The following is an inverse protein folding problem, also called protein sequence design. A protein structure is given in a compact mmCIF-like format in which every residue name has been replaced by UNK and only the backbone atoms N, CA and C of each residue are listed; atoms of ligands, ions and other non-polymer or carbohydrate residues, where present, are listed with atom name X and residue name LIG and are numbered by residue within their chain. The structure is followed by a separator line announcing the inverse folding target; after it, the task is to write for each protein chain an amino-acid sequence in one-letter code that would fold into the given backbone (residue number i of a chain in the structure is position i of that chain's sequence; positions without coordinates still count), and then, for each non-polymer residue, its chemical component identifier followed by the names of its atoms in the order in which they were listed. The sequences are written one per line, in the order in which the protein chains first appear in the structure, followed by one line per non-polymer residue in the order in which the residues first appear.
data_IF_613458456386
#
_entry.id   IF_613458456386
#
_cell.length_a   1.000
_cell.length_b   1.000
_cell.length_c   1.000
_cell.angle_alpha   90.00
_cell.angle_beta   90.00
_cell.angle_gamma   90.00
#
_symmetry.space_group_name_H-M   'P 1'
#
loop_
_entity.id
_entity.type
_entity.pdbx_description
1 polymer ?
#
# COMPACT_ATOMS: atom_id res chain seq x y z
N UNK A 1 -14.46 13.09 7.58
CA UNK A 1 -14.38 12.40 6.33
C UNK A 1 -14.60 11.22 6.17
N UNK A 2 -15.03 10.66 5.53
CA UNK A 2 -15.07 9.09 5.10
C UNK A 2 -14.32 8.56 4.18
N UNK A 3 -13.45 8.22 4.37
CA UNK A 3 -12.50 7.56 3.49
C UNK A 3 -12.86 5.86 2.88
N UNK A 4 -13.17 6.00 1.79
CA UNK A 4 -13.35 4.94 0.89
C UNK A 4 -12.39 4.20 -0.06
N UNK A 5 -12.79 3.02 -0.21
CA UNK A 5 -11.44 2.31 -1.60
C UNK A 5 -12.72 1.75 -2.52
N UNK A 6 -12.00 2.50 -3.78
CA UNK A 6 -13.32 2.21 -5.10
C UNK A 6 -12.27 1.70 -6.32
N UNK A 7 -12.79 0.72 -6.94
CA UNK A 7 -12.19 0.55 -8.57
C UNK A 7 -11.87 2.02 -9.10
N UNK A 8 -11.00 1.61 -9.72
CA UNK A 8 -10.51 2.74 -10.72
C UNK A 8 -11.10 2.20 -12.04
N UNK A 9 -12.03 2.78 -12.57
CA UNK A 9 -12.16 2.97 -13.95
C UNK A 9 -12.82 4.18 -15.03
N UNK A 10 -13.14 4.13 -16.03
CA UNK A 10 -12.93 5.15 -17.07
C UNK A 10 -13.18 6.24 -16.35
N UNK A 11 -14.24 6.47 -15.83
CA UNK A 11 -14.74 7.87 -14.93
C UNK A 11 -13.75 8.43 -14.22
N UNK A 12 -12.73 7.86 -13.51
CA UNK A 12 -12.10 8.06 -12.36
C UNK A 12 -10.65 7.83 -12.45
N UNK A 13 -10.12 7.29 -13.92
CA UNK A 13 -8.59 6.80 -14.38
C UNK A 13 -7.97 8.15 -14.15
N UNK A 14 -8.29 9.53 -15.07
CA UNK A 14 -6.94 10.27 -15.07
C UNK A 14 -6.85 11.34 -13.56
N UNK A 15 -8.23 11.43 -12.94
CA UNK A 15 -7.62 11.98 -11.85
C UNK A 15 -7.10 10.94 -10.73
N UNK A 16 -7.46 9.40 -10.46
CA UNK A 16 -6.38 9.01 -9.72
C UNK A 16 -4.78 8.98 -10.37
N UNK A 17 -4.81 9.12 -11.99
CA UNK A 17 -3.07 8.96 -12.15
C UNK A 17 -2.60 10.57 -11.74
N UNK A 18 -3.44 11.22 -11.80
CA UNK A 18 -2.72 12.66 -11.19
C UNK A 18 -2.44 13.03 -9.89
N UNK A 19 -2.50 12.02 -9.13
CA UNK A 19 -2.43 12.11 -7.57
C UNK A 19 -0.71 12.21 -7.30
N UNK A 20 -0.16 12.70 -6.30
CA UNK A 20 1.29 12.50 -6.87
C UNK A 20 1.89 12.73 -5.08
N UNK A 21 3.18 12.04 -4.82
CA UNK A 21 3.37 12.77 -3.60
C UNK A 21 4.00 13.75 -3.88
N UNK A 22 5.45 14.15 -3.09
CA UNK A 22 6.36 15.08 -3.13
C UNK A 22 7.17 14.33 -3.87
N UNK A 23 8.11 15.30 -4.68
CA UNK A 23 9.57 14.91 -5.78
C UNK A 23 10.73 14.17 -4.28
N UNK A 24 10.41 14.74 -3.12
CA UNK A 24 11.27 14.11 -1.50
C UNK A 24 10.28 12.68 -1.70
N UNK A 25 9.44 12.87 -1.61
CA UNK A 25 8.68 11.58 -1.05
C UNK A 25 9.09 10.25 -2.20
N UNK A 26 8.94 10.64 -4.06
CA UNK A 26 8.91 9.89 -5.13
C UNK A 26 9.92 8.86 -5.07
N UNK A 27 11.05 9.28 -4.16
CA UNK A 27 12.28 7.87 -3.98
C UNK A 27 11.36 6.82 -3.36
N UNK A 28 10.61 6.88 -2.22
CA UNK A 28 9.74 6.17 -1.03
C UNK A 28 8.94 5.47 -2.04
N UNK A 29 7.91 6.19 -2.63
CA UNK A 29 6.43 5.76 -3.04
C UNK A 29 6.39 6.35 -4.78
N UNK A 30 5.95 4.85 -5.12
CA UNK A 30 5.76 4.73 -6.57
C UNK A 30 4.92 5.45 -7.20
N UNK A 31 4.56 6.06 -8.77
CA UNK A 31 3.45 6.79 -9.05
C UNK A 31 2.32 5.39 -9.25
N UNK A 32 1.13 6.18 -9.64
CA UNK A 32 0.05 5.33 -9.57
C UNK A 32 0.09 4.25 -10.83
N UNK A 33 0.64 5.56 -12.29
CA UNK A 33 1.18 5.14 -13.14
C UNK A 33 2.29 3.85 -13.21
N UNK A 34 3.25 3.94 -13.05
CA UNK A 34 3.93 2.58 -12.49
C UNK A 34 3.24 1.28 -11.53
N UNK A 35 2.91 2.09 -10.80
CA UNK A 35 2.53 0.56 -9.56
C UNK A 35 1.27 -0.09 -10.99
N UNK A 36 0.33 0.73 -11.59
CA UNK A 36 -0.55 -0.48 -12.52
C UNK A 36 0.41 -1.17 -13.30
N UNK A 37 1.22 -0.33 -13.68
CA UNK A 37 2.44 -1.25 -14.93
C UNK A 37 2.91 -2.54 -14.10
N UNK A 38 3.26 -2.08 -12.61
CA UNK A 38 3.84 -3.30 -12.38
C UNK A 38 2.52 -4.43 -11.94
N UNK A 39 1.60 -4.07 -11.47
CA UNK A 39 0.61 -5.09 -11.71
C UNK A 39 0.14 -5.97 -12.90
N UNK A 40 -0.03 -5.15 -13.92
CA UNK A 40 0.08 -6.12 -15.38
C UNK A 40 1.30 -6.91 -15.32
N UNK A 41 2.26 -6.87 -14.88
CA UNK A 41 3.71 -6.86 -15.32
C UNK A 41 4.07 -8.32 -14.51
N UNK A 42 3.27 -8.33 -13.55
CA UNK A 42 3.28 -9.29 -12.15
C UNK A 42 2.57 -10.04 -11.56
N UNK A 43 1.37 -10.57 -12.45
CA UNK A 43 0.01 -10.87 -12.19
C UNK A 43 0.22 -12.20 -11.11
N UNK A 44 1.66 -12.61 -11.24
CA UNK A 44 2.06 -13.53 -10.19
C UNK A 44 1.92 -13.81 -8.69
N UNK A 45 2.16 -11.90 -8.33
CA UNK A 45 1.33 -11.12 -6.60
C UNK A 45 0.02 -11.14 -6.69
N UNK A 46 -0.41 -11.27 -7.71
CA UNK A 46 -2.16 -10.99 -7.41
C UNK A 46 -2.80 -10.34 -6.97
N UNK A 47 -2.30 -8.68 -7.65
CA UNK A 47 -2.50 -7.50 -7.27
C UNK A 47 -4.11 -7.53 -7.44
N UNK A 48 -4.62 -6.49 -6.41
CA UNK A 48 -5.73 -6.02 -5.97
C UNK A 48 -5.52 -4.36 -5.71
N UNK A 49 -6.21 -3.48 -5.94
CA UNK A 49 -5.92 -1.97 -6.44
C UNK A 49 -6.99 -1.35 -6.42
N UNK A 50 -7.29 0.01 -5.87
CA UNK A 50 -8.09 0.73 -4.84
C UNK A 50 -7.89 2.04 -5.53
N UNK A 51 -8.41 2.76 -6.10
CA UNK A 51 -8.54 4.38 -5.41
C UNK A 51 -8.81 4.71 -4.09
N UNK A 52 -8.64 5.66 -3.29
CA UNK A 52 -8.58 5.96 -2.00
C UNK A 52 -9.27 7.10 -2.37
N UNK A 53 -10.69 7.39 -1.51
CA UNK A 53 -11.08 8.31 -1.45
C UNK A 53 -11.46 9.26 -0.15
N UNK A 54 -11.51 10.78 -0.47
CA UNK A 54 -12.41 11.30 1.00
C UNK A 54 -13.59 11.59 0.42
N UNK A 55 -14.14 11.50 1.16
CA UNK A 55 -15.88 11.84 0.78
C UNK A 55 -15.66 11.32 -0.76
N UNK A 56 -16.34 12.44 -2.03
CA UNK A 56 -16.23 11.84 -3.40
C UNK A 56 -14.99 12.65 -4.12
N UNK A 57 -13.75 12.47 -3.57
CA UNK A 57 -12.68 13.05 -3.96
C UNK A 57 -11.78 12.25 -3.80
N UNK A 58 -11.14 11.66 -4.81
CA UNK A 58 -9.93 10.82 -4.66
C UNK A 58 -8.59 11.79 -4.30
N UNK A 59 -7.77 10.99 -3.38
CA UNK A 59 -7.13 11.47 -2.69
C UNK A 59 -5.48 10.34 -2.47
N UNK A 60 -5.61 9.33 -2.59
CA UNK A 60 -4.31 8.14 -3.07
C UNK A 60 -5.00 7.00 -4.08
N UNK A 61 -4.10 5.87 -3.61
CA UNK A 61 -4.52 4.30 -4.61
C UNK A 61 -3.52 3.92 -3.21
N UNK A 62 -4.26 2.55 -3.36
CA UNK A 62 -3.61 1.32 -2.45
C UNK A 62 -3.52 0.24 -3.46
N UNK A 63 -2.65 -0.96 -3.20
CA UNK A 63 -2.12 -2.11 -3.72
C UNK A 63 -1.89 -3.07 -2.98
N UNK A 64 -2.06 -4.30 -3.01
CA UNK A 64 -1.86 -5.41 -2.53
C UNK A 64 -1.85 -6.46 -3.05
N UNK A 65 -0.66 -7.19 -2.83
CA UNK A 65 -1.28 -9.11 -3.12
C UNK A 65 -1.35 -9.37 -2.30
N UNK A 66 -3.31 -9.88 -2.84
CA UNK A 66 -3.96 -10.65 -2.49
C UNK A 66 -4.47 -12.41 -2.49
N UNK A 67 -4.05 -12.82 -1.05
CA UNK A 67 -3.91 -14.47 -0.57
C UNK A 67 -3.02 -15.17 -1.73
N UNK A 68 -1.92 -14.02 -1.92
CA UNK A 68 -1.32 -15.03 -2.97
C UNK A 68 -0.24 -16.21 -1.85
N UNK A 69 -0.16 -17.42 -2.54
CA UNK A 69 1.05 -18.25 -2.13
C UNK A 69 2.56 -17.52 -1.93
N UNK A 70 3.15 -17.45 -1.00
CA UNK A 70 4.44 -17.30 -0.73
C UNK A 70 5.88 -18.18 -1.25
N UNK A 71 6.31 -17.41 -1.66
CA UNK A 71 7.38 -17.42 -3.19
C UNK A 71 8.88 -16.94 -2.58
N UNK A 72 9.55 -17.21 -0.66
CA UNK A 72 10.28 -16.46 -0.76
C UNK A 72 12.00 -16.67 -2.09
N UNK A 73 12.61 -15.54 -1.99
CA UNK A 73 12.65 -13.95 -1.99
C UNK A 73 11.75 -13.34 -2.53
N UNK A 74 11.14 -13.98 -3.73
CA UNK A 74 10.60 -12.47 -4.72
C UNK A 74 8.92 -12.59 -4.72
N UNK A 75 8.52 -13.45 -3.60
CA UNK A 75 7.12 -13.23 -3.55
C UNK A 75 6.57 -13.44 -2.47
N UNK A 76 6.30 -12.35 -1.46
CA UNK A 76 5.60 -12.09 -0.14
C UNK A 76 4.41 -11.72 -0.25
N UNK A 77 3.78 -13.16 1.23
CA UNK A 77 2.57 -13.13 1.34
C UNK A 77 2.50 -13.85 2.29
N UNK A 78 0.60 -14.32 2.70
CA UNK A 78 -0.12 -14.22 1.82
C UNK A 78 -0.73 -12.67 1.00
N UNK A 79 -0.80 -12.35 2.60
CA UNK A 79 -1.11 -10.62 2.07
C UNK A 79 0.36 -9.18 2.15
N UNK A 80 -0.04 -8.91 1.17
CA UNK A 80 1.35 -7.82 1.16
C UNK A 80 0.89 -6.70 0.61
N UNK A 81 1.16 -5.21 1.49
CA UNK A 81 0.35 -4.57 1.05
C UNK A 81 1.96 -3.92 0.24
N UNK A 82 1.17 -3.96 -0.90
CA UNK A 82 2.44 -3.41 -1.90
C UNK A 82 2.95 -2.01 -2.26
N UNK A 83 1.48 -1.53 -2.80
CA UNK A 83 1.44 0.36 -2.79
C UNK A 83 0.90 1.11 -2.39
N UNK A 84 1.55 1.86 -0.94
CA UNK A 84 0.14 3.26 -0.82
C UNK A 84 0.83 4.40 -1.14
N UNK A 85 -0.50 5.18 -1.47
CA UNK A 85 -0.02 6.55 -1.60
C UNK A 85 -1.19 7.42 -1.59
N UNK A 86 -0.94 8.73 -0.65
CA UNK A 86 -1.39 9.32 -0.64
C UNK A 86 -1.01 11.12 -1.27
N UNK A 87 -2.23 11.73 -2.00
CA UNK A 87 -1.48 12.99 -2.65
C UNK A 87 -1.08 13.89 -1.61
N UNK A 88 0.01 14.67 -2.16
CA UNK A 88 0.71 15.79 -1.39
C UNK A 88 -0.43 16.80 -0.92
N UNK A 89 -1.54 16.84 -1.49
CA UNK A 89 -2.29 18.03 -1.07
C UNK A 89 -3.00 17.47 0.13
N UNK A 90 -3.39 16.40 0.37
CA UNK A 90 -3.80 15.76 1.45
C UNK A 90 -2.92 15.00 2.43
N UNK A 91 -1.99 15.18 2.44
CA UNK A 91 -1.79 14.52 3.11
C UNK A 91 -1.80 15.04 4.65
N UNK A 92 -1.34 14.24 5.66
CA UNK A 92 -1.51 14.89 7.21
C UNK A 92 -2.59 15.21 7.93
N UNK A 93 -3.77 14.18 7.01
CA UNK A 93 -5.39 13.86 7.57
C UNK A 93 -5.62 12.99 7.95
N UNK A 94 -5.23 12.08 8.12
CA UNK A 94 -5.12 10.43 8.66
C UNK A 94 -5.56 9.80 7.89
N UNK A 95 -5.79 9.74 6.22
CA UNK A 95 -6.04 9.38 5.61
C UNK A 95 -4.78 7.71 4.97
N UNK A 96 -3.75 8.14 5.47
CA UNK A 96 -3.04 6.99 5.03
C UNK A 96 -3.76 5.49 6.00
N UNK A 97 -3.59 6.30 7.61
CA UNK A 97 -3.88 5.63 8.38
C UNK A 97 -5.12 4.30 8.57
N UNK A 98 -5.78 5.29 8.21
CA UNK A 98 -7.60 4.78 7.74
C UNK A 98 -7.19 3.64 6.67
N UNK A 99 -6.61 4.13 5.49
CA UNK A 99 -6.47 2.91 4.81
C UNK A 99 -6.07 1.67 5.07
N UNK A 100 -5.33 2.00 6.08
CA UNK A 100 -4.47 0.64 6.66
C UNK A 100 -5.17 0.08 7.58
N UNK A 101 -5.83 0.84 8.48
CA UNK A 101 -6.92 0.16 8.95
C UNK A 101 -7.87 -0.39 8.46
N UNK A 102 -8.76 -0.43 7.37
CA UNK A 102 -9.52 -0.82 6.38
C UNK A 102 -8.73 -1.80 5.86
N UNK A 103 -7.50 -1.86 5.55
CA UNK A 103 -6.73 -3.43 4.90
C UNK A 103 -6.47 -4.00 5.52
N UNK A 104 -6.50 -3.46 7.01
CA UNK A 104 -5.82 -5.28 8.00
C UNK A 104 -7.83 -5.41 8.06
N UNK A 105 -8.55 -4.62 8.26
CA UNK A 105 -10.00 -5.25 8.44
C UNK A 105 -10.21 -6.48 7.55
N UNK A 106 -9.88 -5.95 6.16
CA UNK A 106 -9.92 -6.81 5.23
C UNK A 106 -9.52 -8.24 4.97
N UNK A 107 -8.15 -8.25 5.53
CA UNK A 107 -7.19 -9.42 5.92
C UNK A 107 -7.84 -9.94 6.79
N UNK A 108 -7.99 -9.78 7.68
CA UNK A 108 -9.22 -10.52 8.72
C UNK A 108 -9.89 -10.63 8.22
N UNK A 109 -10.89 -10.37 7.19
CA UNK A 109 -12.24 -10.80 7.34
C UNK A 109 -12.03 -11.99 6.36
N UNK A 110 -11.11 -12.37 5.65
CA UNK A 110 -10.61 -13.20 4.32
C UNK A 110 -9.92 -14.40 5.45
N UNK A 111 -9.59 -14.10 6.32
CA UNK A 111 -9.01 -15.67 7.64
C UNK A 111 -7.44 -15.07 7.80
N UNK A 112 -7.01 -14.22 7.06
CA UNK A 112 -5.66 -13.46 7.06
C UNK A 112 -5.05 -13.76 8.89
N UNK A 113 -3.81 -13.48 9.27
CA UNK A 113 -3.35 -13.46 10.41
C UNK A 113 -2.53 -12.47 10.70
N UNK A 114 -1.66 -11.85 9.55
CA UNK A 114 -0.93 -10.81 9.29
C UNK A 114 -0.79 -10.31 8.27
N UNK A 115 -0.26 -8.72 8.01
CA UNK A 115 -0.34 -8.52 7.13
C UNK A 115 0.82 -8.07 7.02
N UNK A 116 1.77 -8.11 5.64
CA UNK A 116 2.95 -7.90 5.33
C UNK A 116 2.91 -6.28 4.54
N UNK A 117 4.40 -5.97 4.68
CA UNK A 117 4.67 -4.24 3.60
C UNK A 117 6.20 -4.31 3.48
N UNK A 118 6.75 -3.61 2.70
CA UNK A 118 8.08 -3.28 2.31
C UNK A 118 8.07 -1.96 2.68
N UNK A 119 9.56 -1.22 2.79
CA UNK A 119 9.94 -0.05 2.39
C UNK A 119 11.53 0.18 2.10
N UNK A 120 11.41 1.17 1.27
CA UNK A 120 12.86 1.43 1.08
C UNK A 120 13.14 2.49 2.20
N UNK A 121 14.97 1.85 3.07
CA UNK A 121 15.37 2.57 3.94
C UNK A 121 15.68 4.21 3.82
N UNK A 122 15.82 4.92 4.91
CA UNK A 122 16.05 6.69 4.44
C UNK A 122 15.66 7.32 5.35
N UNK A 123 16.23 8.25 5.23
CA UNK A 123 15.62 9.79 5.85
C UNK A 123 14.29 9.87 5.15
N UNK A 124 13.18 10.44 5.41
CA UNK A 124 11.99 11.05 5.45
C UNK A 124 11.54 9.90 4.63
N UNK A 125 11.83 8.33 4.72
CA UNK A 125 11.01 7.45 4.81
C UNK A 125 9.69 6.98 5.04
N UNK A 126 9.15 6.20 5.13
CA UNK A 126 7.61 5.68 5.66
C UNK A 126 7.65 4.86 6.83
N UNK A 127 9.19 4.57 7.35
CA UNK A 127 9.55 3.78 8.65
C UNK A 127 8.67 4.21 9.67
N UNK A 128 8.19 5.28 10.17
CA UNK A 128 7.45 5.82 11.29
C UNK A 128 6.41 5.90 11.07
N UNK A 129 5.62 6.02 10.32
CA UNK A 129 4.37 6.19 9.92
C UNK A 129 3.81 4.25 10.23
N UNK A 130 5.05 3.54 9.48
CA UNK A 130 4.53 1.91 9.02
C UNK A 130 4.44 1.56 11.09
N UNK A 131 5.50 2.12 11.61
CA UNK A 131 5.87 1.74 12.89
C UNK A 131 4.31 1.76 13.91
N UNK A 132 4.19 3.00 14.18
CA UNK A 132 3.11 4.47 14.51
C UNK A 132 1.75 3.16 14.75
N UNK A 133 1.80 2.42 13.20
CA UNK A 133 0.66 1.57 12.92
C UNK A 133 0.91 0.25 13.42
N UNK A 134 1.69 -0.30 14.08
CA UNK A 134 2.23 -1.73 14.40
C UNK A 134 2.46 -2.78 13.73
N UNK A 135 3.36 -2.36 12.53
CA UNK A 135 4.26 -3.43 11.97
C UNK A 135 5.66 -2.90 12.73
N UNK A 136 6.57 -4.08 12.65
CA UNK A 136 7.55 -4.59 13.51
C UNK A 136 8.46 -4.87 11.95
N UNK A 137 9.74 -4.48 12.02
CA UNK A 137 10.75 -5.16 11.18
C UNK A 137 10.82 -6.70 11.09
N UNK A 138 10.25 -7.30 10.04
CA UNK A 138 10.80 -9.23 10.34
C UNK A 138 12.11 -9.50 10.47
N UNK A 139 12.83 -8.63 9.93
CA UNK A 139 14.44 -8.78 9.95
C UNK A 139 15.35 -9.27 8.91
N UNK A 140 14.64 -9.19 7.78
CA UNK A 140 15.45 -10.00 6.31
C UNK A 140 14.73 -8.13 5.46
N UNK A 141 15.77 -8.26 4.71
CA UNK A 141 15.45 -7.37 3.31
C UNK A 141 15.38 -8.17 2.12
N UNK A 142 14.34 -7.68 0.98
CA UNK A 142 13.74 -7.95 0.02
C UNK A 142 14.63 -7.48 -1.21
N UNK A 143 15.02 -8.68 -2.24
CA UNK A 143 15.95 -8.35 -3.36
C UNK A 143 16.38 -7.17 -3.59
N UNK A 144 15.53 -6.58 -3.52
CA UNK A 144 15.92 -4.78 -3.95
C UNK A 144 16.27 -4.31 -2.34
N UNK A 145 16.54 -4.86 -1.84
CA UNK A 145 17.02 -4.33 -0.70
C UNK A 145 16.07 -3.59 0.38
N UNK A 146 14.70 -3.63 0.37
CA UNK A 146 13.55 -3.16 1.01
C UNK A 146 13.36 -3.51 2.27
N UNK A 147 13.03 -3.09 3.25
CA UNK A 147 12.93 -3.54 5.02
C UNK A 147 11.95 -4.31 4.80
N UNK A 148 11.34 -5.55 5.43
CA UNK A 148 10.42 -6.16 5.11
C UNK A 148 9.67 -5.71 6.42
N UNK A 149 8.59 -5.81 6.42
CA UNK A 149 7.96 -5.03 7.84
C UNK A 149 6.43 -6.16 8.19
N UNK A 150 5.88 -6.64 9.27
CA UNK A 150 5.15 -7.22 9.37
C UNK A 150 4.06 -6.82 10.28
N UNK A 151 2.88 -6.91 10.56
CA UNK A 151 1.50 -6.40 11.85
C UNK A 151 1.26 -7.97 11.85
N UNK A 152 0.44 -8.14 12.86
CA UNK A 152 -0.30 -9.13 12.95
C UNK A 152 -1.59 -8.73 12.96
N UNK A 153 -2.71 -8.68 12.75
CA UNK A 153 -4.08 -8.08 12.01
C UNK A 153 -5.24 -8.92 13.27
N UNK A 154 -4.45 -9.98 14.23
CA UNK A 154 -5.14 -10.25 15.52
C UNK A 154 -4.62 -9.41 16.72
N UNK A 155 -5.71 -9.15 17.55
CA UNK A 155 -4.95 -8.57 18.80
C UNK A 155 -4.74 -10.18 19.88
#
# INVERSE_FOLDING_TARGET
MTVTLREITGDNRDAVLALRTTPDQERFVSTVAYSLAEAEEHPEGNPWFRAVYADEQPVGFVMLSWDVEPQPPDINGPWFLWKLLIDHRHQGRGHGREVVRQVVELVRSEGGTELLTSHVPGQGGPAGFYARLGFVPRGDLDPEGEVILVRPVRE
#
